data_IF_289258409834
#
_entry.id   IF_289258409834
#
_cell.length_a   1.000
_cell.length_b   1.000
_cell.length_c   1.000
_cell.angle_alpha   90.00
_cell.angle_beta   90.00
_cell.angle_gamma   90.00
#
_symmetry.space_group_name_H-M   'P 1'
#
loop_
_entity.id
_entity.type
_entity.pdbx_description
1 polymer ?
#
# COMPACT_ATOMS: atom_id res chain seq x y z
N UNK A 1 11.45 -15.16 -7.53
CA UNK A 1 11.62 -13.71 -7.57
C UNK A 1 10.87 -13.05 -8.16
N UNK A 2 10.07 -12.49 -7.92
CA UNK A 2 8.52 -11.57 -8.44
C UNK A 2 9.86 -10.38 -8.90
N UNK A 3 9.87 -10.44 -10.29
CA UNK A 3 10.33 -9.10 -10.46
C UNK A 3 9.08 -8.15 -11.28
N UNK A 4 9.20 -7.19 -10.53
CA UNK A 4 7.92 -6.14 -10.65
C UNK A 4 9.19 -5.75 -11.64
N UNK A 5 7.94 -5.69 -13.28
CA UNK A 5 8.23 -5.07 -14.63
C UNK A 5 9.24 -3.77 -13.89
N UNK A 6 9.88 -3.70 -14.57
CA UNK A 6 10.63 -1.85 -14.59
C UNK A 6 9.31 -1.14 -14.94
N UNK A 7 8.68 -0.99 -16.62
CA UNK A 7 7.88 -0.28 -16.86
C UNK A 7 6.67 -0.23 -16.12
N UNK A 8 6.01 -1.36 -15.07
CA UNK A 8 4.86 -0.93 -13.79
C UNK A 8 5.41 -0.66 -12.43
N UNK A 9 7.00 -0.70 -12.30
CA UNK A 9 7.01 0.01 -11.14
C UNK A 9 7.41 1.32 -11.67
N UNK A 10 7.59 1.57 -12.71
CA UNK A 10 7.58 3.49 -13.16
C UNK A 10 6.21 4.14 -13.03
N UNK A 11 5.08 3.37 -13.08
CA UNK A 11 3.59 3.44 -13.02
C UNK A 11 3.21 4.13 -11.86
N UNK A 12 3.68 3.24 -10.18
CA UNK A 12 3.38 3.89 -8.81
C UNK A 12 4.36 4.66 -8.87
N UNK A 13 5.20 4.77 -9.09
CA UNK A 13 6.51 5.67 -8.40
C UNK A 13 5.97 7.43 -9.26
N UNK A 14 5.60 6.86 -10.74
CA UNK A 14 5.01 8.79 -11.13
C UNK A 14 3.56 9.12 -10.30
N UNK A 15 2.85 7.78 -10.06
CA UNK A 15 1.73 8.18 -9.26
C UNK A 15 1.53 8.37 -7.83
N UNK A 16 3.08 8.46 -7.28
CA UNK A 16 2.76 8.75 -5.53
C UNK A 16 3.44 10.03 -5.59
N UNK A 17 4.65 10.23 -6.92
CA UNK A 17 5.00 11.27 -6.78
C UNK A 17 3.87 12.76 -7.17
N UNK A 18 2.74 12.24 -8.33
CA UNK A 18 2.01 13.34 -8.97
C UNK A 18 0.75 13.63 -7.61
N UNK A 19 0.40 12.81 -6.84
CA UNK A 19 -0.21 12.87 -5.60
C UNK A 19 0.21 13.78 -4.50
N UNK A 20 1.48 13.58 -4.34
CA UNK A 20 2.74 14.61 -3.83
C UNK A 20 2.64 15.56 -4.23
N UNK A 21 2.75 15.91 -4.94
CA UNK A 21 3.27 17.08 -5.97
C UNK A 21 1.70 17.93 -5.73
N UNK A 22 0.49 17.52 -6.18
CA UNK A 22 -0.85 17.78 -6.85
C UNK A 22 -1.06 18.32 -5.17
N UNK A 23 -1.13 17.86 -4.21
CA UNK A 23 -1.27 17.96 -2.60
C UNK A 23 -0.43 18.85 -2.15
N UNK A 24 0.44 19.27 -2.39
CA UNK A 24 1.26 20.19 -1.77
C UNK A 24 0.95 21.19 -0.78
N UNK A 25 -0.12 21.85 -1.55
CA UNK A 25 -0.87 23.00 -0.49
C UNK A 25 -1.31 22.56 0.46
N UNK A 26 -2.11 21.49 0.74
CA UNK A 26 -2.76 20.81 1.66
C UNK A 26 -2.10 20.21 2.83
N UNK A 27 -0.45 19.74 2.34
CA UNK A 27 0.95 18.79 2.86
C UNK A 27 -0.29 17.33 2.81
N UNK A 28 -0.54 16.83 2.09
CA UNK A 28 -1.44 15.86 1.77
C UNK A 28 -0.26 14.68 1.81
N UNK A 29 -1.12 13.88 2.26
CA UNK A 29 -0.41 12.54 2.83
C UNK A 29 -0.88 11.24 2.09
N UNK A 30 0.26 10.17 2.29
CA UNK A 30 -0.50 8.71 0.76
C UNK A 30 0.35 8.03 2.03
N UNK A 31 -0.41 6.93 2.00
CA UNK A 31 -0.27 5.18 2.21
C UNK A 31 0.55 4.50 1.32
N UNK A 32 1.49 3.66 1.26
CA UNK A 32 1.36 2.89 0.05
C UNK A 32 2.16 1.54 0.62
N UNK A 33 0.85 0.62 0.85
CA UNK A 33 1.12 -0.55 1.02
C UNK A 33 2.11 -1.35 0.06
N UNK A 34 3.31 -2.32 0.43
CA UNK A 34 3.74 -3.27 0.02
C UNK A 34 3.67 -4.46 0.86
N UNK A 35 3.74 -5.86 1.08
CA UNK A 35 3.27 -7.00 1.76
C UNK A 35 4.55 -7.92 1.28
N UNK A 36 4.95 -8.30 0.00
CA UNK A 36 5.48 -8.85 -0.58
C UNK A 36 7.46 -8.70 -0.99
N UNK A 37 7.64 -6.88 -0.39
CA UNK A 37 8.80 -6.99 -0.36
C UNK A 37 9.38 -6.06 0.89
N UNK A 38 9.22 -6.17 1.69
CA UNK A 38 9.70 -5.71 3.25
C UNK A 38 11.09 -4.98 2.88
N UNK A 39 11.66 -4.25 3.56
CA UNK A 39 13.19 -3.85 3.47
C UNK A 39 13.84 -4.43 4.53
N UNK A 40 14.91 -5.05 3.80
CA UNK A 40 16.14 -5.86 4.06
C UNK A 40 16.58 -5.58 4.87
N UNK A 41 17.67 -4.27 4.85
CA UNK A 41 18.11 -3.03 4.90
C UNK A 41 18.00 -1.40 5.43
N UNK A 42 18.53 -0.72 5.98
CA UNK A 42 18.08 0.26 6.04
C UNK A 42 18.57 1.51 5.33
N UNK A 43 17.77 2.32 4.97
CA UNK A 43 17.84 3.09 3.30
C UNK A 43 19.57 3.69 3.30
N UNK A 44 20.01 3.90 4.58
CA UNK A 44 21.39 4.19 4.73
C UNK A 44 22.68 3.15 4.09
N UNK A 45 21.76 2.38 4.38
CA UNK A 45 22.64 1.27 3.15
C UNK A 45 22.39 0.22 2.21
N UNK A 46 21.42 0.58 1.96
CA UNK A 46 20.71 0.48 0.59
C UNK A 46 21.98 0.58 -0.77
N UNK A 47 22.58 0.26 -1.63
CA UNK A 47 23.22 0.14 -3.02
C UNK A 47 22.30 -0.37 -3.90
N UNK A 48 21.67 1.29 -4.61
CA UNK A 48 20.91 1.27 -5.67
C UNK A 48 21.82 0.54 -6.86
N UNK A 49 20.92 -0.60 -7.70
CA UNK A 49 21.49 -1.75 -8.45
C UNK A 49 22.59 -2.57 -8.11
N UNK A 50 22.80 -3.17 -7.17
CA UNK A 50 23.23 -4.01 -6.16
C UNK A 50 22.28 -4.81 -5.51
N UNK A 51 21.59 -3.72 -4.84
CA UNK A 51 20.51 -4.14 -3.73
C UNK A 51 19.27 -3.71 -4.21
N UNK A 52 18.19 -5.24 -4.16
CA UNK A 52 16.84 -4.70 -4.26
C UNK A 52 15.72 -5.39 -3.64
N UNK A 53 14.97 -4.43 -3.30
CA UNK A 53 14.13 -4.28 -2.29
C UNK A 53 12.43 -3.16 -3.04
N UNK A 54 11.53 -3.43 -2.88
CA UNK A 54 10.85 -2.74 -3.41
C UNK A 54 10.08 -1.25 -2.67
N UNK A 55 10.69 -1.16 -1.36
CA UNK A 55 10.78 -0.32 -0.35
C UNK A 55 12.31 1.09 -0.91
N UNK A 56 12.78 0.45 -0.71
CA UNK A 56 14.34 1.36 -0.77
C UNK A 56 14.40 1.91 -2.46
N UNK A 57 13.87 0.37 -3.26
CA UNK A 57 13.88 1.01 -4.87
C UNK A 57 12.86 2.43 -4.74
N UNK A 58 11.58 2.35 -4.40
CA UNK A 58 10.75 3.42 -4.59
C UNK A 58 10.99 4.24 -3.79
N UNK A 59 11.33 4.29 -2.81
CA UNK A 59 12.29 5.61 -1.63
C UNK A 59 13.13 6.21 -2.85
N UNK A 60 13.98 5.46 -3.25
CA UNK A 60 15.40 5.75 -3.88
C UNK A 60 14.45 6.69 -5.39
N UNK A 61 13.50 6.06 -5.71
CA UNK A 61 12.76 6.71 -7.47
C UNK A 61 11.87 8.64 -6.80
N UNK A 62 11.35 8.09 -5.71
CA UNK A 62 10.79 9.43 -5.00
C UNK A 62 11.77 10.41 -5.06
N UNK A 63 13.04 9.98 -4.46
CA UNK A 63 13.74 11.30 -4.57
C UNK A 63 14.58 11.96 -5.56
N UNK A 64 14.97 10.33 -6.43
CA UNK A 64 15.35 10.73 -7.69
C UNK A 64 14.30 12.17 -8.49
N UNK A 65 13.13 11.73 -8.36
CA UNK A 65 12.11 12.99 -8.67
C UNK A 65 11.98 13.83 -7.89
N UNK A 66 12.22 14.53 -6.82
CA UNK A 66 12.77 15.48 -6.14
C UNK A 66 11.72 15.45 -4.88
N UNK A 67 11.14 14.57 -4.19
CA UNK A 67 10.86 14.27 -2.98
C UNK A 67 11.40 14.24 -1.74
N UNK A 68 11.57 15.59 -0.77
CA UNK A 68 12.48 15.45 0.29
C UNK A 68 12.51 14.07 0.77
N UNK A 69 13.74 13.48 0.81
CA UNK A 69 14.43 12.05 1.67
C UNK A 69 13.07 12.08 2.99
N UNK A 70 13.19 13.74 4.17
CA UNK A 70 12.64 13.50 5.40
C UNK A 70 11.06 13.49 5.33
N UNK A 71 10.69 13.58 4.11
CA UNK A 71 9.18 13.56 4.06
C UNK A 71 8.86 11.81 3.47
N UNK A 72 9.40 10.88 3.58
CA UNK A 72 9.03 9.56 3.00
C UNK A 72 9.71 9.01 4.07
N UNK A 73 8.59 7.92 5.29
CA UNK A 73 9.45 7.33 5.82
C UNK A 73 9.08 5.52 5.90
N UNK A 74 9.58 4.82 6.55
CA UNK A 74 9.17 3.49 6.18
C UNK A 74 8.29 3.17 8.06
N UNK A 75 7.35 2.72 7.70
CA UNK A 75 6.64 2.27 9.59
C UNK A 75 7.18 1.04 10.06
N UNK A 76 8.49 0.35 9.24
CA UNK A 76 8.98 -0.98 9.66
C UNK A 76 10.49 0.22 10.43
N UNK A 77 10.44 1.31 10.39
CA UNK A 77 11.79 1.88 11.01
C UNK A 77 11.32 2.41 12.56
N UNK A 78 10.50 2.43 13.07
CA UNK A 78 9.55 2.51 13.77
C UNK A 78 9.38 1.71 14.99
N UNK A 79 10.16 0.95 15.28
CA UNK A 79 10.54 -0.46 15.97
C UNK A 79 9.49 -0.31 17.68
N UNK A 80 8.81 0.79 17.83
CA UNK A 80 8.68 0.96 19.41
C UNK A 80 7.49 1.67 19.14
N UNK A 81 6.46 1.62 20.06
CA UNK A 81 5.18 1.87 20.45
C UNK A 81 5.47 3.84 20.09
N UNK A 82 6.48 3.97 21.24
CA UNK A 82 6.46 5.49 21.10
C UNK A 82 7.32 6.08 19.82
N UNK A 83 7.62 5.35 18.87
CA UNK A 83 8.93 5.71 17.58
C UNK A 83 7.46 6.04 16.54
N UNK A 84 6.44 4.43 16.07
CA UNK A 84 5.29 4.87 15.80
C UNK A 84 4.18 6.12 16.04
N UNK A 85 4.00 6.02 17.14
CA UNK A 85 3.31 7.36 17.63
C UNK A 85 4.10 8.77 17.16
N UNK A 86 5.31 9.24 17.62
CA UNK A 86 5.91 10.23 16.76
C UNK A 86 6.49 10.61 15.06
N UNK A 87 6.04 8.76 14.84
CA UNK A 87 5.75 9.06 13.11
C UNK A 87 3.95 9.29 12.73
N UNK A 88 3.01 8.96 13.37
CA UNK A 88 2.29 9.08 13.09
C UNK A 88 1.73 10.72 13.50
N UNK A 89 2.41 11.32 14.19
CA UNK A 89 2.08 12.69 14.43
C UNK A 89 3.04 13.45 13.35
N UNK A 90 4.11 13.22 13.04
CA UNK A 90 4.77 13.71 11.89
C UNK A 90 3.66 13.78 10.69
N UNK A 91 3.05 12.30 9.98
CA UNK A 91 2.41 12.20 9.06
C UNK A 91 1.11 13.45 9.17
N UNK A 92 0.97 13.18 10.41
CA UNK A 92 -0.54 14.30 10.81
C UNK A 92 -0.49 15.63 10.60
N UNK A 93 0.92 15.81 11.03
CA UNK A 93 1.13 17.74 10.79
C UNK A 93 2.02 17.40 9.16
N UNK A 94 2.15 16.50 8.34
CA UNK A 94 2.08 16.82 7.10
C UNK A 94 3.99 16.83 7.21
N UNK A 95 4.51 16.40 7.97
CA UNK A 95 5.91 16.80 8.03
C UNK A 95 6.82 15.15 7.06
N UNK A 96 5.59 14.24 7.18
CA UNK A 96 6.29 13.14 6.50
C UNK A 96 4.88 12.92 5.69
N UNK A 97 5.31 13.09 4.15
CA UNK A 97 3.86 12.83 3.29
C UNK A 97 3.87 11.50 2.56
N UNK A 98 4.63 10.57 2.69
CA UNK A 98 4.76 9.00 2.05
C UNK A 98 4.91 8.50 3.16
N UNK A 99 3.95 7.10 3.57
CA UNK A 99 4.62 6.15 4.05
C UNK A 99 3.92 4.78 3.72
N UNK A 100 5.21 4.35 3.58
CA UNK A 100 5.46 2.98 3.24
C UNK A 100 5.69 1.98 3.78
N UNK A 101 4.45 1.17 4.14
CA UNK A 101 4.43 -0.01 4.54
C UNK A 101 3.90 -1.40 4.68
N UNK A 102 3.38 -2.68 5.25
CA UNK A 102 3.02 -3.68 5.28
C UNK A 102 1.53 -3.94 5.72
N UNK A 103 0.86 -4.36 5.58
CA UNK A 103 -1.00 -4.57 5.96
C UNK A 103 -0.69 -4.35 7.51
N UNK A 104 0.28 -5.75 8.15
CA UNK A 104 0.53 -6.01 9.24
C UNK A 104 0.90 -4.84 10.07
N UNK A 105 2.14 -4.01 9.58
CA UNK A 105 2.63 -3.13 10.18
C UNK A 105 1.89 -2.23 10.77
N UNK A 106 1.25 -1.15 9.37
CA UNK A 106 0.30 -0.24 8.93
C UNK A 106 -1.35 -0.55 9.34
N UNK A 107 -1.80 -2.20 10.39
CA UNK A 107 -3.08 -2.74 10.65
C UNK A 107 -3.41 -2.02 12.02
N UNK A 108 -3.63 -2.71 13.14
CA UNK A 108 -4.00 -1.97 14.32
C UNK A 108 -3.55 -1.01 14.48
N UNK A 109 -4.32 -0.08 14.91
CA UNK A 109 -3.68 1.21 16.16
C UNK A 109 -3.00 2.65 15.12
N UNK A 110 -2.82 2.50 13.69
CA UNK A 110 -2.52 3.30 12.72
C UNK A 110 -3.78 4.42 12.47
N UNK A 111 -3.07 5.51 12.75
CA UNK A 111 -4.31 6.79 13.17
C UNK A 111 -3.21 7.77 12.41
N UNK A 112 -3.28 7.79 10.94
CA UNK A 112 -2.78 8.65 9.91
C UNK A 112 -3.33 9.32 9.04
N UNK A 113 -5.10 9.62 9.38
CA UNK A 113 -6.01 9.53 7.91
C UNK A 113 -5.84 11.06 8.83
N UNK A 114 -5.56 11.96 9.21
CA UNK A 114 -6.10 13.55 9.18
C UNK A 114 -5.39 14.16 7.68
N UNK A 115 -4.45 13.88 6.98
CA UNK A 115 -4.33 14.86 5.66
C UNK A 115 -4.14 13.61 4.86
N UNK A 116 -4.65 12.20 4.81
CA UNK A 116 -4.50 11.11 3.88
C UNK A 116 -5.39 11.69 2.33
N UNK A 117 -4.57 11.85 1.29
CA UNK A 117 -5.15 12.01 0.12
C UNK A 117 -5.32 10.94 -0.50
N UNK A 118 -4.18 9.54 -0.82
CA UNK A 118 -4.18 8.53 -1.14
C UNK A 118 -3.55 7.39 -0.77
N UNK A 119 -3.96 5.99 -0.93
CA UNK A 119 -3.58 4.57 -0.54
C UNK A 119 -3.33 4.25 -2.33
N UNK A 120 -2.07 3.66 -2.42
CA UNK A 120 -1.63 2.64 -3.16
C UNK A 120 -1.35 0.97 -2.40
N UNK A 121 -1.52 0.72 -3.41
CA UNK A 121 -2.03 -1.00 -3.11
C UNK A 121 -1.27 -1.67 -3.98
N UNK A 122 0.30 -1.62 -3.96
CA UNK A 122 1.79 -2.07 -4.66
C UNK A 122 1.51 -3.60 -5.12
N UNK A 123 1.21 -4.34 -4.03
CA UNK A 123 0.50 -5.64 -3.97
C UNK A 123 -0.99 -6.10 -3.37
N UNK A 124 -1.61 -7.03 -3.84
CA UNK A 124 -2.60 -7.64 -3.17
C UNK A 124 -2.43 -8.19 -2.18
N UNK A 125 -3.21 -7.93 -1.05
CA UNK A 125 -2.72 -8.74 0.18
C UNK A 125 -3.88 -9.90 0.01
N UNK A 126 -2.97 -10.95 1.18
CA UNK A 126 -3.62 -12.38 0.83
C UNK A 126 -5.22 -13.00 1.07
N UNK A 127 -5.50 -11.84 2.02
CA UNK A 127 -7.26 -12.01 2.67
C UNK A 127 -8.07 -10.68 2.49
N UNK A 128 -9.40 -10.74 1.69
CA UNK A 128 -10.45 -10.15 1.40
C UNK A 128 -10.16 -8.72 2.57
N UNK A 129 -10.43 -9.32 3.54
CA UNK A 129 -10.56 -8.69 5.25
C UNK A 129 -8.90 -7.45 4.85
N UNK A 130 -7.89 -7.98 4.57
CA UNK A 130 -7.12 -6.69 4.64
C UNK A 130 -6.94 -5.82 3.91
N UNK A 131 -7.42 -6.08 2.65
CA UNK A 131 -7.88 -5.06 1.81
C UNK A 131 -8.61 -4.08 2.26
N UNK A 132 -9.71 -4.84 3.07
CA UNK A 132 -11.27 -3.62 3.44
C UNK A 132 -10.26 -2.61 4.60
N UNK A 133 -9.34 -3.60 5.38
CA UNK A 133 -8.57 -2.99 6.34
C UNK A 133 -7.47 -1.99 5.79
N UNK A 134 -6.54 -2.03 4.90
CA UNK A 134 -5.80 -1.26 4.34
C UNK A 134 -6.85 0.11 3.46
N UNK A 135 -7.75 -0.10 2.68
CA UNK A 135 -8.85 0.91 2.46
C UNK A 135 -9.51 1.74 3.79
N UNK A 136 -9.85 0.80 4.71
CA UNK A 136 -10.55 1.50 5.74
C UNK A 136 -9.33 2.68 6.61
N UNK A 137 -8.28 2.55 6.58
CA UNK A 137 -7.26 3.47 7.10
C UNK A 137 -7.97 5.20 6.79
N UNK A 138 -8.05 4.93 5.21
CA UNK A 138 -8.56 6.54 4.55
C UNK A 138 -9.72 6.62 4.46
N UNK A 139 -11.05 5.73 5.09
CA UNK A 139 -12.16 6.34 5.31
C UNK A 139 -12.43 6.49 6.43
N UNK A 140 -11.54 7.03 7.35
CA UNK A 140 -12.09 7.59 8.57
C UNK A 140 -12.49 8.94 9.11
N UNK A 141 -12.93 8.86 10.42
CA UNK A 141 -13.59 10.46 10.77
C UNK A 141 -12.51 11.27 11.15
N UNK A 142 -12.34 12.42 10.72
CA UNK A 142 -11.19 13.34 10.64
C UNK A 142 -10.30 13.01 9.95
N UNK A 143 -10.42 13.10 8.74
CA UNK A 143 -9.93 13.21 7.29
C UNK A 143 -10.18 14.72 7.00
N UNK A 144 -9.20 15.28 7.02
CA UNK A 144 -9.72 16.58 6.59
C UNK A 144 -9.65 16.96 5.12
N UNK A 145 -9.72 16.28 4.09
CA UNK A 145 -10.44 15.98 3.13
C UNK A 145 -11.44 15.43 2.83
N UNK A 146 -11.92 15.87 1.35
CA UNK A 146 -13.80 15.54 1.42
C UNK A 146 -13.37 13.69 0.80
N UNK A 147 -12.43 13.31 0.20
CA UNK A 147 -12.39 12.24 -0.31
C UNK A 147 -10.91 11.97 -0.33
N UNK A 148 -10.62 10.05 -0.66
CA UNK A 148 -8.89 9.43 -1.05
C UNK A 148 -9.38 9.37 -2.43
N UNK A 149 -8.29 8.88 -2.76
CA UNK A 149 -7.79 8.35 -3.73
C UNK A 149 -7.39 6.92 -3.51
N UNK A 150 -7.73 5.43 -4.11
CA UNK A 150 -7.00 4.24 -4.07
C UNK A 150 -7.02 3.83 -5.23
N UNK A 151 -5.62 3.43 -5.06
CA UNK A 151 -4.53 3.40 -7.02
C UNK A 151 -4.27 1.90 -6.33
N UNK A 152 -5.05 0.73 -7.32
CA UNK A 152 -4.83 -0.65 -7.14
C UNK A 152 -4.02 -1.15 -8.56
N UNK A 153 -2.24 -1.80 -8.20
CA UNK A 153 -1.66 -1.62 -9.48
C UNK A 153 -1.22 -3.39 -9.70
N UNK A 154 -1.86 -3.79 -10.58
CA UNK A 154 -2.06 -4.52 -11.44
C UNK A 154 -1.31 -4.84 -12.96
N UNK A 155 -0.01 -5.72 -13.03
CA UNK A 155 0.37 -5.76 -14.27
C UNK A 155 -0.38 -6.88 -15.05
N UNK A 156 -0.96 -6.68 -16.17
CA UNK A 156 -1.98 -8.14 -17.02
C UNK A 156 -1.17 -8.97 -17.41
N UNK A 157 -1.34 -10.10 -16.93
CA UNK A 157 -1.16 -11.33 -17.67
C UNK A 157 -0.01 -11.61 -16.67
N UNK A 158 -0.09 -11.28 -15.21
CA UNK A 158 1.08 -11.78 -14.22
C UNK A 158 -0.20 -12.24 -12.94
N UNK A 159 0.76 -12.72 -11.98
CA UNK A 159 0.39 -13.48 -10.32
C UNK A 159 -0.50 -12.12 -10.12
N UNK A 160 0.21 -11.03 -10.21
CA UNK A 160 -1.12 -9.52 -9.68
C UNK A 160 -1.87 -10.08 -9.83
N UNK A 161 -2.39 -9.36 -11.07
CA UNK A 161 -3.46 -9.55 -11.78
C UNK A 161 -4.51 -10.94 -11.54
N UNK A 162 -3.72 -12.23 -11.31
CA UNK A 162 -4.75 -13.76 -10.77
C UNK A 162 -5.18 -13.81 -9.58
N UNK A 163 -4.04 -12.96 -8.21
CA UNK A 163 -4.22 -12.20 -7.28
C UNK A 163 -5.44 -11.38 -6.62
N UNK A 164 -5.49 -10.45 -7.43
CA UNK A 164 -6.89 -9.47 -7.24
C UNK A 164 -7.95 -10.31 -7.98
N UNK A 165 -7.92 -11.52 -8.65
CA UNK A 165 -9.14 -12.04 -9.22
C UNK A 165 -9.74 -12.99 -8.14
N UNK A 166 -8.80 -13.51 -7.58
CA UNK A 166 -8.61 -14.56 -6.17
C UNK A 166 -10.07 -13.49 -5.22
N UNK A 167 -8.88 -12.78 -4.58
CA UNK A 167 -9.85 -11.77 -3.52
C UNK A 167 -11.24 -11.31 -4.00
N UNK A 168 -11.17 -10.76 -5.51
CA UNK A 168 -12.46 -10.66 -5.60
C UNK A 168 -13.67 -11.68 -5.20
N UNK A 169 -13.50 -12.97 -5.97
CA UNK A 169 -14.30 -14.34 -5.79
C UNK A 169 -14.16 -14.41 -4.68
N UNK A 170 -13.52 -14.45 -3.86
CA UNK A 170 -13.48 -14.86 -2.49
C UNK A 170 -14.68 -14.38 -1.51
N UNK A 171 -14.30 -12.53 -1.59
CA UNK A 171 -15.13 -11.67 -1.15
C UNK A 171 -16.47 -11.66 -1.65
N UNK A 172 -16.50 -11.98 -3.21
CA UNK A 172 -17.72 -12.84 -3.41
C UNK A 172 -18.36 -13.73 -2.82
N UNK A 173 -18.13 -14.85 -2.61
CA UNK A 173 -18.25 -15.84 -1.88
C UNK A 173 -18.83 -15.77 -0.07
N UNK A 174 -17.83 -14.51 0.62
CA UNK A 174 -17.94 -14.06 1.71
C UNK A 174 -19.51 -13.61 1.76
N UNK A 175 -19.70 -12.32 1.01
CA UNK A 175 -20.66 -11.45 1.17
C UNK A 175 -22.11 -12.87 0.27
N UNK A 176 -22.08 -13.91 -0.20
CA UNK A 176 -23.20 -14.84 -0.44
C UNK A 176 -23.21 -15.15 0.62
N UNK A 177 -22.50 -15.89 1.30
CA UNK A 177 -23.05 -16.17 2.60
C UNK A 177 -23.17 -15.42 3.76
N UNK A 178 -23.01 -14.48 3.97
CA UNK A 178 -23.20 -13.06 4.93
C UNK A 178 -24.80 -12.56 4.34
N UNK A 179 -24.92 -12.60 3.67
CA UNK A 179 -27.09 -12.57 2.88
C UNK A 179 -27.23 -13.82 2.88
N UNK A 180 -27.05 -14.83 3.39
CA UNK A 180 -27.80 -16.08 3.75
C UNK A 180 -28.02 -16.97 2.09
N UNK A 181 -27.78 -16.65 0.94
CA UNK A 181 -27.80 -16.51 -0.27
C UNK A 181 -26.90 -18.48 -0.24
N UNK A 182 -27.81 -19.48 -0.17
CA UNK A 182 -27.76 -20.51 -0.31
C UNK A 182 -27.98 -21.38 -1.89
N UNK A 183 -28.04 -20.35 -2.81
CA UNK A 183 -28.07 -20.96 -4.35
C UNK A 183 -26.92 -21.11 -4.77
N UNK A 184 -25.90 -20.91 -4.44
CA UNK A 184 -24.22 -20.84 -4.89
C UNK A 184 -23.88 -22.08 -4.19
N UNK A 185 -24.33 -23.72 -3.78
CA UNK A 185 -23.35 -24.87 -3.71
C UNK A 185 -21.70 -24.59 -4.15
N UNK A 186 -21.31 -24.30 -5.01
CA UNK A 186 -20.01 -24.55 -5.51
C UNK A 186 -19.46 -23.03 -5.48
N UNK A 187 -18.38 -23.00 -4.72
CA UNK A 187 -17.04 -22.34 -4.85
C UNK A 187 -17.05 -23.23 -6.43
N UNK A 188 -16.72 -22.44 -7.29
CA UNK A 188 -15.71 -23.17 -8.64
C UNK A 188 -14.41 -23.84 -7.68
N UNK A 189 -13.91 -24.50 -7.62
CA UNK A 189 -12.42 -24.75 -7.54
C UNK A 189 -11.82 -24.99 -8.53
N UNK A 190 -11.18 -23.92 -8.41
CA UNK A 190 -9.78 -22.92 -9.49
C UNK A 190 -8.90 -24.47 -9.05
N UNK A 191 -9.36 -25.44 -9.80
CA UNK A 191 -8.50 -26.53 -10.48
C UNK A 191 -6.91 -26.26 -10.48
N UNK A 192 -6.54 -27.27 -9.51
CA UNK A 192 -5.15 -27.15 -9.46
C UNK A 192 -4.32 -27.78 -10.81
N UNK A 193 -5.28 -27.61 -11.78
CA UNK A 193 -4.53 -28.69 -12.86
C UNK A 193 -4.40 -27.44 -14.37
N UNK A 194 -4.24 -26.07 -13.81
CA UNK A 194 -3.58 -24.96 -14.64
C UNK A 194 -2.44 -24.49 -13.98
N UNK A 195 -1.00 -25.21 -13.50
CA UNK A 195 -0.07 -24.82 -13.25
C UNK A 195 0.98 -25.47 -14.03
#
# INVERSE_FOLDING_TARGET
>A
THCISSAASDVYKRQVYEEWKNSADIKGTQLVFCDLSTPKKPYSEYEYGKDFDAYNDLKHKLIERGIPENEIAFIHDANTDRAKQDLFDKINAGAVRVLIGSTEKCGAGTNVQKRLVAIHHLDAPYRPRDLIQRNGRGIRQGNMNKGIRIYTYATERTFDSYSYQILENKQRFISQVEKGDMTVREAEDIDEATL
#
